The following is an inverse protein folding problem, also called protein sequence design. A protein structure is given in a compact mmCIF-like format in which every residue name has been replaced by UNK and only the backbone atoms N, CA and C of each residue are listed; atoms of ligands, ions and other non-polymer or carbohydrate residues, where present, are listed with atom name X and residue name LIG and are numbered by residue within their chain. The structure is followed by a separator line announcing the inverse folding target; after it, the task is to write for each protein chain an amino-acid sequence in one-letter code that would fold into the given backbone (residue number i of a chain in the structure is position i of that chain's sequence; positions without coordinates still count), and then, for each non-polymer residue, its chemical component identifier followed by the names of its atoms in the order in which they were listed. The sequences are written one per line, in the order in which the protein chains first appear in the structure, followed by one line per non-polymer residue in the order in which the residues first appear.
data_IF_410622137673
#
_entry.id   IF_410622137673
#
_cell.length_a   1.000
_cell.length_b   1.000
_cell.length_c   1.000
_cell.angle_alpha   90.00
_cell.angle_beta   90.00
_cell.angle_gamma   90.00
#
_symmetry.space_group_name_H-M   'P 1'
#
loop_
_entity.id
_entity.type
_entity.pdbx_description
1 polymer ?
#
# COMPACT_ATOMS: atom_id res chain seq x y z
N UNK A 1 -16.76 -48.52 10.75
CA UNK A 1 -15.30 -47.36 9.70
C UNK A 1 -15.38 -46.08 10.21
N UNK A 2 -14.76 -45.34 10.90
CA UNK A 2 -14.78 -44.09 11.08
C UNK A 2 -14.58 -43.12 9.99
N UNK A 3 -15.11 -42.21 9.36
CA UNK A 3 -15.16 -41.38 8.41
C UNK A 3 -14.42 -40.22 9.10
N UNK A 4 -13.19 -39.91 9.56
CA UNK A 4 -12.41 -38.86 9.82
C UNK A 4 -12.37 -37.77 8.79
N UNK A 5 -13.52 -37.07 8.95
CA UNK A 5 -13.31 -35.72 7.80
C UNK A 5 -11.66 -34.69 8.59
N UNK A 6 -11.60 -35.21 8.07
CA UNK A 6 -10.64 -34.11 8.72
C UNK A 6 -10.57 -32.58 7.83
N UNK A 7 -11.36 -31.72 8.53
CA UNK A 7 -11.04 -30.41 8.55
C UNK A 7 -9.57 -30.07 8.38
N UNK A 8 -9.48 -29.79 6.52
CA UNK A 8 -8.39 -29.34 6.61
C UNK A 8 -8.33 -27.99 6.80
N UNK A 9 -7.91 -27.60 7.56
CA UNK A 9 -7.48 -25.61 7.60
C UNK A 9 -7.61 -25.41 6.68
N UNK A 10 -8.52 -24.33 6.19
CA UNK A 10 -8.81 -23.67 4.81
C UNK A 10 -7.71 -23.00 4.12
N UNK A 11 -6.77 -23.28 4.64
CA UNK A 11 -5.07 -22.72 4.65
C UNK A 11 -4.27 -23.48 3.58
N UNK A 12 -4.60 -24.64 3.86
CA UNK A 12 -3.82 -26.21 3.22
C UNK A 12 -4.97 -26.37 1.91
N UNK A 13 -5.47 -25.66 1.05
CA UNK A 13 -5.89 -26.12 0.12
C UNK A 13 -5.03 -25.31 -1.22
N UNK A 14 -4.50 -24.18 -0.73
CA UNK A 14 -3.78 -23.26 -1.41
C UNK A 14 -2.27 -22.96 -1.30
N UNK A 15 -2.00 -23.78 0.09
CA UNK A 15 -0.43 -23.66 0.87
C UNK A 15 -0.11 -22.06 0.92
N UNK A 16 1.44 -21.54 0.66
CA UNK A 16 2.14 -20.71 1.05
C UNK A 16 1.42 -19.59 -0.11
N UNK A 17 1.56 -18.35 0.14
CA UNK A 17 1.20 -17.47 -1.21
C UNK A 17 2.60 -16.26 -1.17
N UNK A 18 3.20 -16.38 -2.36
CA UNK A 18 4.25 -15.61 -3.28
C UNK A 18 4.01 -14.65 -4.16
N UNK A 19 4.36 -13.53 -3.58
CA UNK A 19 4.08 -12.47 -4.62
C UNK A 19 5.71 -12.06 -5.47
N UNK A 20 5.37 -12.21 -6.55
CA UNK A 20 6.45 -11.62 -7.34
C UNK A 20 6.10 -10.55 -8.80
N UNK A 21 7.07 -9.82 -8.66
CA UNK A 21 6.85 -8.67 -9.58
C UNK A 21 7.04 -9.07 -10.78
N UNK A 22 6.02 -8.53 -11.87
CA UNK A 22 5.66 -8.80 -13.33
C UNK A 22 6.07 -8.07 -13.81
N UNK A 23 5.55 -6.56 -14.49
CA UNK A 23 5.71 -5.47 -14.76
C UNK A 23 5.22 -4.13 -14.44
N UNK A 24 5.76 -3.34 -14.79
CA UNK A 24 4.91 -1.73 -14.91
C UNK A 24 4.39 -1.35 -15.74
N UNK A 25 3.44 -0.28 -15.94
CA UNK A 25 2.81 0.65 -16.49
C UNK A 25 4.00 0.83 -17.22
N UNK A 26 5.01 1.24 -16.72
CA UNK A 26 6.00 1.85 -18.42
C UNK A 26 6.69 0.79 -19.01
N UNK A 27 6.74 0.03 -18.48
CA UNK A 27 7.06 -1.28 -19.05
C UNK A 27 6.04 -1.88 -20.04
N UNK A 28 5.01 -1.47 -20.06
CA UNK A 28 3.72 -2.06 -20.93
C UNK A 28 3.53 -0.78 -22.17
N UNK A 29 4.53 0.33 -21.88
CA UNK A 29 4.87 1.30 -23.17
C UNK A 29 3.76 2.11 -22.70
N UNK A 30 3.31 2.16 -21.66
CA UNK A 30 1.71 3.41 -21.20
C UNK A 30 2.67 4.59 -20.62
N UNK A 31 1.88 5.58 -20.25
CA UNK A 31 2.09 6.48 -19.39
C UNK A 31 2.28 6.54 -17.86
N UNK A 32 2.99 7.08 -17.28
CA UNK A 32 2.04 7.26 -16.27
C UNK A 32 0.78 7.76 -15.26
N UNK A 33 0.22 6.96 -14.83
CA UNK A 33 -1.10 7.71 -14.43
C UNK A 33 -2.29 7.07 -15.54
N UNK A 34 -1.98 6.48 -16.00
CA UNK A 34 -2.97 6.10 -17.62
C UNK A 34 -4.20 5.40 -16.88
N UNK A 35 -5.14 5.44 -17.49
CA UNK A 35 -6.44 4.94 -16.84
C UNK A 35 -6.07 3.04 -16.46
N UNK A 36 -6.56 3.21 -15.68
CA UNK A 36 -6.83 1.72 -15.14
C UNK A 36 -6.85 0.51 -15.61
N UNK A 37 -8.51 0.91 -16.07
CA UNK A 37 -8.77 0.04 -17.21
C UNK A 37 -7.86 -0.28 -18.81
N UNK A 38 -7.57 0.99 -18.98
CA UNK A 38 -6.12 1.09 -20.41
C UNK A 38 -5.17 -0.10 -20.18
N UNK A 39 -4.42 0.33 -18.96
CA UNK A 39 -3.62 -0.82 -18.39
C UNK A 39 -4.01 -1.67 -18.36
N UNK A 40 -4.96 -2.42 -17.95
CA UNK A 40 -5.51 -3.73 -18.05
C UNK A 40 -5.97 -4.57 -19.53
N UNK A 41 -6.17 -3.46 -20.02
CA UNK A 41 -6.38 -3.92 -21.55
C UNK A 41 -4.93 -4.16 -22.35
N UNK A 42 -3.57 -3.00 -22.01
CA UNK A 42 -2.40 -3.36 -22.35
C UNK A 42 -2.20 -4.58 -22.00
N UNK A 43 -2.02 -5.10 -20.50
CA UNK A 43 -1.61 -6.02 -19.79
C UNK A 43 -2.34 -7.34 -20.43
N UNK A 44 -3.62 -7.59 -20.72
CA UNK A 44 -4.46 -8.53 -21.28
C UNK A 44 -3.70 -8.61 -22.50
N UNK A 45 -3.47 -7.51 -23.41
CA UNK A 45 -3.36 -7.96 -25.03
C UNK A 45 -1.56 -8.39 -24.71
N UNK A 46 -0.68 -8.24 -23.65
CA UNK A 46 0.89 -8.43 -23.61
C UNK A 46 0.40 -9.74 -23.69
N UNK A 47 -0.31 -10.47 -22.52
CA UNK A 47 -0.25 -11.88 -22.42
C UNK A 47 -1.38 -12.78 -23.16
N UNK A 48 -1.58 -12.47 -24.34
CA UNK A 48 -2.59 -12.96 -25.21
C UNK A 48 -4.06 -13.65 -24.26
N UNK A 49 -4.13 -13.03 -23.37
CA UNK A 49 -5.51 -13.65 -22.25
C UNK A 49 -6.56 -12.84 -22.21
N UNK A 50 -7.19 -13.66 -21.31
CA UNK A 50 -8.96 -12.90 -21.08
C UNK A 50 -8.68 -12.88 -19.25
N UNK A 51 -9.10 -11.77 -18.96
CA UNK A 51 -9.48 -11.80 -17.45
C UNK A 51 -11.10 -13.03 -17.48
N UNK A 52 -10.98 -13.83 -16.53
CA UNK A 52 -11.83 -14.28 -16.07
C UNK A 52 -12.62 -14.05 -15.37
N UNK A 53 -12.21 -13.26 -14.17
CA UNK A 53 -12.99 -12.68 -12.99
C UNK A 53 -11.55 -11.86 -12.84
N UNK A 54 -12.64 -10.33 -12.46
CA UNK A 54 -11.97 -9.13 -11.87
C UNK A 54 -12.65 -8.78 -10.69
N UNK A 55 -11.76 -7.90 -9.59
CA UNK A 55 -12.28 -7.69 -8.50
C UNK A 55 -11.85 -5.83 -8.19
N UNK A 56 -12.26 -5.09 -8.54
CA UNK A 56 -11.79 -3.88 -8.36
C UNK A 56 -12.10 -3.13 -7.18
N UNK A 57 -11.02 -1.98 -6.76
CA UNK A 57 -10.63 -1.89 -5.30
C UNK A 57 -10.28 -0.43 -5.81
N UNK A 58 -10.44 0.61 -4.47
CA UNK A 58 -9.91 2.13 -4.59
C UNK A 58 -8.36 2.34 -4.97
N UNK A 59 -7.45 1.31 -4.64
CA UNK A 59 -5.87 0.94 -4.66
C UNK A 59 -5.91 0.18 -5.87
N UNK A 60 -6.38 -0.62 -6.94
CA UNK A 60 -6.35 -1.57 -7.89
C UNK A 60 -7.21 -2.53 -8.07
N UNK A 61 -6.20 -3.28 -8.53
CA UNK A 61 -7.55 -4.42 -9.02
C UNK A 61 -7.00 -6.08 -9.09
N UNK A 62 -7.71 -7.06 -8.68
CA UNK A 62 -7.31 -8.34 -8.79
C UNK A 62 -7.73 -8.61 -10.36
N UNK A 63 -7.23 -9.78 -10.97
CA UNK A 63 -7.92 -10.74 -11.86
C UNK A 63 -7.66 -12.00 -11.99
N UNK A 64 -8.52 -13.20 -12.07
CA UNK A 64 -7.93 -14.46 -12.86
C UNK A 64 -7.83 -14.47 -14.32
N UNK A 65 -6.20 -14.68 -14.46
CA UNK A 65 -5.92 -14.32 -16.00
C UNK A 65 -6.29 -15.82 -16.35
N UNK A 66 -7.37 -16.02 -17.18
CA UNK A 66 -6.90 -17.15 -17.95
C UNK A 66 -6.42 -17.52 -19.74
N UNK A 67 -6.29 -18.49 -20.27
CA UNK A 67 -5.87 -18.52 -21.81
C UNK A 67 -7.27 -18.88 -22.51
N UNK A 68 -7.97 -18.52 -23.25
CA UNK A 68 -9.22 -18.49 -24.41
C UNK A 68 -9.35 -20.07 -24.59
N UNK A 69 -10.55 -21.06 -24.38
CA UNK A 69 -10.18 -22.23 -25.04
C UNK A 69 -9.57 -23.40 -24.04
N UNK A 70 -8.90 -22.55 -22.94
CA UNK A 70 -8.34 -24.00 -22.30
C UNK A 70 -8.70 -23.64 -20.95
N UNK A 71 -9.21 -24.45 -20.51
CA UNK A 71 -10.13 -24.82 -18.64
C UNK A 71 -8.60 -24.95 -18.12
N UNK A 72 -9.00 -24.45 -16.84
CA UNK A 72 -8.08 -24.88 -15.22
C UNK A 72 -6.43 -24.28 -16.04
N UNK A 73 -6.24 -23.12 -16.56
CA UNK A 73 -5.00 -22.71 -16.64
C UNK A 73 -4.97 -21.17 -15.95
N UNK A 74 -5.53 -21.16 -15.06
CA UNK A 74 -5.83 -19.61 -14.24
C UNK A 74 -4.40 -19.03 -13.85
N UNK A 75 -3.84 -17.63 -13.70
CA UNK A 75 -2.97 -17.56 -12.63
C UNK A 75 -3.99 -15.93 -12.02
N UNK A 76 -3.45 -15.56 -10.59
CA UNK A 76 -3.95 -13.99 -10.26
C UNK A 76 -2.95 -13.18 -10.42
N UNK A 77 -3.19 -11.98 -10.82
CA UNK A 77 -2.74 -10.79 -11.18
C UNK A 77 -3.04 -9.53 -10.01
N UNK A 78 -2.49 -8.58 -9.33
CA UNK A 78 -2.63 -8.07 -8.66
C UNK A 78 -2.29 -6.64 -9.48
N UNK A 79 -3.09 -5.70 -9.58
CA UNK A 79 -2.65 -4.17 -10.36
C UNK A 79 -2.40 -3.24 -8.84
N UNK A 80 -1.51 -2.99 -8.30
CA UNK A 80 -1.51 -1.62 -7.21
C UNK A 80 -1.05 -0.30 -8.15
N UNK A 81 -2.22 0.51 -7.82
CA UNK A 81 -2.51 1.40 -8.68
C UNK A 81 -1.23 2.48 -8.31
N UNK A 82 -0.92 2.55 -6.94
CA UNK A 82 0.02 3.70 -6.28
C UNK A 82 1.42 3.18 -6.59
N UNK A 83 1.50 2.25 -6.94
CA UNK A 83 2.99 1.59 -7.73
C UNK A 83 2.86 1.20 -8.98
N UNK A 84 2.01 1.80 -9.54
CA UNK A 84 1.71 1.47 -11.46
C UNK A 84 2.11 0.18 -11.79
N UNK A 85 2.19 -0.72 -11.05
CA UNK A 85 2.75 -2.28 -11.38
C UNK A 85 1.53 -3.57 -11.04
N UNK A 86 2.14 -4.06 -11.94
CA UNK A 86 1.51 -5.52 -11.96
C UNK A 86 2.32 -6.35 -10.72
N UNK A 87 1.68 -7.90 -9.92
CA UNK A 87 2.15 -8.45 -9.20
C UNK A 87 1.52 -10.00 -9.51
N UNK A 88 1.82 -10.85 -9.61
CA UNK A 88 1.36 -12.13 -9.90
C UNK A 88 1.49 -13.22 -8.30
N UNK A 89 0.01 -13.30 -8.32
CA UNK A 89 0.41 -13.97 -6.96
C UNK A 89 0.36 -15.46 -7.29
N UNK A 90 1.48 -16.17 -6.61
CA UNK A 90 1.25 -17.71 -6.98
C UNK A 90 1.26 -18.33 -5.23
N UNK A 91 1.00 -19.76 -5.77
CA UNK A 91 0.56 -20.33 -4.68
C UNK A 91 1.50 -21.66 -4.94
N UNK A 92 2.10 -21.81 -3.71
CA UNK A 92 2.70 -23.17 -3.69
C UNK A 92 1.86 -24.23 -4.23
N UNK A 93 0.67 -25.02 -4.37
CA UNK A 93 -0.18 -26.26 -4.18
C UNK A 93 -0.62 -26.20 -5.76
N UNK A 94 -1.11 -24.23 -6.30
CA UNK A 94 -1.79 -24.38 -7.72
C UNK A 94 -1.29 -22.89 -8.10
N UNK A 95 -0.10 -23.32 -9.16
CA UNK A 95 0.58 -21.74 -9.68
C UNK A 95 0.29 -21.66 -10.54
N UNK A 96 -0.43 -22.13 -12.07
CA UNK A 96 -1.08 -22.05 -13.06
C UNK A 96 -2.61 -22.52 -13.35
N UNK A 97 -2.76 -23.56 -12.45
CA UNK A 97 -4.21 -24.74 -12.67
C UNK A 97 -5.31 -23.74 -11.48
N UNK A 98 -5.55 -22.37 -11.22
CA UNK A 98 -6.68 -21.75 -10.78
C UNK A 98 -7.38 -21.58 -11.70
N UNK A 99 -8.64 -21.74 -11.32
CA UNK A 99 -10.76 -21.56 -11.37
C UNK A 99 -10.40 -20.00 -11.14
N UNK A 100 -12.11 -20.27 -11.49
CA UNK A 100 -13.03 -19.18 -10.95
C UNK A 100 -13.65 -19.79 -9.44
N UNK A 101 -13.36 -20.83 -9.20
CA UNK A 101 -13.82 -21.11 -7.60
C UNK A 101 -12.26 -20.90 -6.94
N UNK A 102 -11.63 -21.27 -7.33
CA UNK A 102 -10.13 -21.34 -5.96
C UNK A 102 -9.74 -19.78 -6.41
N UNK A 103 -10.43 -18.74 -6.97
CA UNK A 103 -9.95 -17.42 -7.09
C UNK A 103 -11.04 -17.06 -6.01
N UNK A 104 -11.95 -17.21 -6.01
CA UNK A 104 -13.28 -17.14 -4.56
C UNK A 104 -12.62 -17.58 -3.48
N UNK A 105 -11.64 -18.90 -2.93
CA UNK A 105 -11.43 -18.73 -2.03
C UNK A 105 -10.59 -18.37 -1.98
N UNK A 106 -9.30 -18.38 -2.74
CA UNK A 106 -8.24 -16.92 -2.81
C UNK A 106 -8.55 -15.82 -2.19
N UNK A 107 -9.51 -15.05 -2.75
CA UNK A 107 -10.05 -13.50 -1.96
C UNK A 107 -10.01 -13.84 -0.72
N UNK A 108 -11.11 -15.27 -0.17
CA UNK A 108 -11.42 -15.12 1.34
C UNK A 108 -10.03 -15.86 2.40
N UNK A 109 -9.49 -16.62 1.75
CA UNK A 109 -8.25 -16.70 2.99
C UNK A 109 -7.15 -16.38 2.79
N UNK A 110 -6.69 -15.59 1.81
CA UNK A 110 -5.44 -14.81 1.49
C UNK A 110 -6.24 -13.29 1.94
N UNK A 111 -7.37 -13.04 2.11
CA UNK A 111 -7.79 -11.49 1.93
C UNK A 111 -7.02 -10.88 1.23
N UNK A 112 -7.07 -11.66 -0.28
CA UNK A 112 -6.35 -10.66 -1.24
C UNK A 112 -6.69 -9.18 -1.88
N UNK A 113 -8.34 -8.84 -1.12
CA UNK A 113 -8.69 -7.71 -0.93
C UNK A 113 -7.87 -6.66 -0.85
N UNK A 114 -7.29 -6.98 0.48
CA UNK A 114 -6.33 -6.08 1.28
C UNK A 114 -5.28 -5.30 0.42
N UNK A 115 -4.38 -6.55 -0.36
CA UNK A 115 -2.97 -5.61 -0.95
C UNK A 115 -3.83 -4.22 -1.95
N UNK A 116 -5.07 -4.46 -2.77
CA UNK A 116 -5.75 -3.32 -3.60
C UNK A 116 -6.56 -2.18 -3.02
N UNK A 117 -6.67 -2.32 -1.90
CA UNK A 117 -7.49 -1.32 -1.10
C UNK A 117 -6.39 -0.17 -0.62
N UNK A 118 -6.93 0.63 -0.97
CA UNK A 118 -6.11 1.78 -0.46
C UNK A 118 -6.44 2.27 1.29
N UNK A 119 -6.29 1.96 1.59
CA UNK A 119 -6.21 2.43 3.53
C UNK A 119 -5.24 3.74 3.11
N UNK A 120 -6.50 4.29 3.32
CA UNK A 120 -6.45 5.75 4.01
C UNK A 120 -5.15 5.66 4.98
N UNK A 121 -4.34 6.40 4.24
CA UNK A 121 -2.76 6.66 5.50
C UNK A 121 -3.53 7.21 6.97
N UNK A 122 -3.06 6.56 8.02
CA UNK A 122 -3.31 7.04 9.77
C UNK A 122 -2.40 8.05 9.40
N UNK A 123 -3.33 9.25 9.15
CA UNK A 123 -2.78 10.28 10.02
C UNK A 123 -2.82 10.75 11.47
N UNK A 124 -1.52 10.25 11.56
CA UNK A 124 -1.38 10.38 13.27
C UNK A 124 -1.05 11.93 12.94
N UNK A 125 -1.83 12.73 13.41
CA UNK A 125 -1.95 13.84 13.41
C UNK A 125 -1.46 14.05 15.21
N UNK A 126 -0.05 13.89 15.27
CA UNK A 126 0.95 14.27 15.74
C UNK A 126 0.25 15.51 16.56
N UNK A 127 -1.21 15.52 17.67
CA UNK A 127 -0.81 16.58 18.34
C UNK A 127 0.15 17.16 18.80
N UNK A 128 0.79 18.30 17.98
CA UNK A 128 1.57 19.33 18.58
C UNK A 128 1.13 20.02 19.67
N UNK A 129 1.71 19.76 20.75
CA UNK A 129 1.45 20.07 21.99
C UNK A 129 1.95 21.63 21.70
N UNK A 130 0.81 22.50 21.50
CA UNK A 130 1.70 23.72 22.14
C UNK A 130 2.11 24.06 22.99
N UNK A 131 3.36 24.08 23.64
CA UNK A 131 3.80 24.37 24.83
C UNK A 131 3.47 26.32 24.45
N UNK A 132 2.76 26.48 25.26
CA UNK A 132 2.60 28.26 25.50
C UNK A 132 3.78 28.41 26.38
N UNK A 133 4.55 29.31 25.80
CA UNK A 133 5.23 29.54 26.45
C UNK A 133 4.57 30.41 27.61
N UNK A 134 4.80 30.29 28.86
CA UNK A 134 4.11 31.32 29.64
C UNK A 134 5.25 32.28 30.06
N UNK A 135 4.37 33.40 30.45
CA UNK A 135 5.08 34.90 30.41
C UNK A 135 5.35 35.10 32.16
N UNK A 136 6.58 35.10 32.51
CA UNK A 136 7.03 35.95 34.12
C UNK A 136 6.22 35.65 35.00
N UNK A 137 6.63 35.92 36.14
CA UNK A 137 5.97 36.81 37.22
C UNK A 137 7.17 36.94 38.46
N UNK A 138 7.86 37.96 38.81
CA UNK A 138 8.56 38.63 39.60
C UNK A 138 8.86 38.22 41.23
N UNK A 139 9.88 38.15 41.53
CA UNK A 139 10.10 38.96 42.87
C UNK A 139 11.76 38.01 43.24
N UNK A 140 12.60 38.79 43.37
CA UNK A 140 13.27 39.66 44.18
C UNK A 140 14.68 39.45 44.94
N UNK A 141 15.46 40.24 45.01
CA UNK A 141 16.43 40.53 45.67
C UNK A 141 17.47 39.26 45.89
N UNK A 142 19.07 39.65 45.28
CA UNK A 142 19.89 40.69 46.14
C UNK A 142 21.41 40.24 45.92
N UNK A 143 22.49 41.41 45.57
CA UNK A 143 23.84 41.20 45.93
C UNK A 143 24.69 41.16 44.83
N UNK A 144 25.03 42.79 44.84
CA UNK A 144 26.57 43.37 44.76
C UNK A 144 27.23 42.72 43.61
N UNK A 145 28.23 43.80 42.96
CA UNK A 145 29.43 44.09 43.23
C UNK A 145 29.63 44.93 41.94
N UNK A 146 29.61 46.31 41.95
CA UNK A 146 31.07 47.12 42.41
C UNK A 146 31.91 47.44 41.08
N UNK A 147 32.18 48.83 41.14
CA UNK A 147 33.30 49.13 40.46
C UNK A 147 32.63 49.76 39.27
N UNK A 148 32.17 51.17 38.70
CA UNK A 148 33.72 52.29 39.12
C UNK A 148 33.87 52.33 37.33
N UNK A 149 33.70 53.40 36.51
CA UNK A 149 33.76 54.81 36.87
C UNK A 149 33.34 55.53 34.88
N UNK A 150 32.96 56.94 35.33
CA UNK A 150 33.62 58.13 34.50
C UNK A 150 33.56 57.63 33.17
N UNK A 151 33.17 58.07 32.36
CA UNK A 151 33.15 60.04 31.77
C UNK A 151 32.42 60.54 30.52
N UNK A 152 31.76 61.45 30.86
CA UNK A 152 31.48 62.87 29.92
C UNK A 152 31.10 62.40 28.46
N UNK A 153 30.08 63.02 27.99
CA UNK A 153 30.02 64.30 26.89
C UNK A 153 28.84 63.66 26.08
N UNK A 154 27.99 64.56 26.17
CA UNK A 154 27.66 66.18 25.93
C UNK A 154 27.11 66.29 24.40
N UNK A 155 26.06 66.94 24.13
CA UNK A 155 25.74 67.60 22.96
C UNK A 155 25.38 66.48 20.98
N UNK A 156 23.93 66.65 20.90
CA UNK A 156 22.79 67.68 20.64
C UNK A 156 22.66 68.04 18.96
N UNK A 157 22.06 67.53 18.45
CA UNK A 157 21.13 68.74 17.07
C UNK A 157 21.53 68.16 15.82
N UNK A 158 21.34 67.63 15.05
CA UNK A 158 20.32 68.27 13.74
C UNK A 158 19.32 67.68 13.11
#
# INVERSE_FOLDING_TARGET
MSNRYRRYSKRELLGSLYVDYVMSVTDLGLAPKTNRWDVLRAFLNVGEARAERLVEESGGFLLLQSIPGRPNTGAIYAYIERLQAFFWLRFEQKEDTLNGEDFQHALRIHHLVRFVRCTPGNSHRRHRRNRKARPAEKGADSIAAHFSAQDVSLVAVL
#
